data_IF_172978180340
#
_entry.id   IF_172978180340
#
_cell.length_a   1.000
_cell.length_b   1.000
_cell.length_c   1.000
_cell.angle_alpha   90.00
_cell.angle_beta   90.00
_cell.angle_gamma   90.00
#
_symmetry.space_group_name_H-M   'P 1'
#
loop_
_entity.id
_entity.type
_entity.pdbx_description
1 polymer ?
#
# COMPACT_ATOMS: atom_id res chain seq x y z
N UNK A 1 8.43 14.90 1.87
CA UNK A 1 8.97 15.49 3.46
C UNK A 1 7.33 16.69 3.71
N UNK A 2 7.18 17.37 2.29
CA UNK A 2 6.32 18.22 2.40
C UNK A 2 4.92 17.15 2.81
N UNK A 3 4.54 16.50 2.43
CA UNK A 3 3.13 15.23 2.85
C UNK A 3 3.12 15.76 4.24
N UNK A 4 3.82 15.17 5.42
CA UNK A 4 3.96 15.51 6.92
C UNK A 4 3.86 17.16 7.25
N UNK A 5 4.04 18.04 6.39
CA UNK A 5 3.89 19.24 6.98
C UNK A 5 2.90 19.55 6.80
N UNK A 6 1.72 19.14 5.40
CA UNK A 6 0.42 19.94 5.22
C UNK A 6 -0.36 18.80 6.41
N UNK A 7 -0.06 17.85 6.01
CA UNK A 7 -1.20 16.06 6.77
C UNK A 7 -0.92 16.27 8.07
N UNK A 8 -0.15 17.05 8.99
CA UNK A 8 0.13 17.11 10.38
C UNK A 8 1.36 15.82 10.61
N UNK A 9 2.06 16.33 11.77
CA UNK A 9 3.52 15.67 11.95
C UNK A 9 2.58 14.45 13.07
N UNK A 10 3.30 13.41 12.55
CA UNK A 10 2.94 11.89 13.82
C UNK A 10 3.68 12.26 14.69
N UNK A 11 3.07 11.90 15.80
CA UNK A 11 2.01 10.82 15.98
C UNK A 11 0.45 11.52 16.02
N UNK A 12 0.69 12.70 16.18
CA UNK A 12 -1.03 13.41 15.93
C UNK A 12 -1.97 12.97 15.07
N UNK A 13 -1.53 12.55 13.98
CA UNK A 13 -2.35 12.50 13.05
C UNK A 13 -1.94 10.68 12.37
N UNK A 14 -2.99 10.08 12.14
CA UNK A 14 -3.37 8.36 11.14
C UNK A 14 -3.29 8.29 9.86
N UNK A 15 -2.20 8.08 9.45
CA UNK A 15 -1.98 8.19 7.81
C UNK A 15 -2.40 6.40 7.16
N UNK A 16 -2.93 6.62 6.57
CA UNK A 16 -3.53 5.33 5.19
C UNK A 16 -2.68 5.96 3.68
N UNK A 17 -1.47 5.12 3.66
CA UNK A 17 -0.78 5.15 2.66
C UNK A 17 -1.41 4.04 1.76
N UNK A 18 -2.06 4.15 -0.15
CA UNK A 18 -2.61 2.88 -0.66
C UNK A 18 -1.56 2.80 -1.95
N UNK A 19 -0.74 2.51 -1.51
CA UNK A 19 0.35 1.98 -2.66
C UNK A 19 1.18 2.91 -3.40
N UNK A 20 1.76 2.57 -4.45
CA UNK A 20 3.07 2.94 -5.15
C UNK A 20 4.21 3.88 -5.05
N UNK A 21 4.67 3.43 -4.00
CA UNK A 21 5.83 4.07 -3.10
C UNK A 21 7.10 3.89 -4.21
N UNK A 22 7.32 3.29 -4.72
CA UNK A 22 8.96 2.71 -5.87
C UNK A 22 8.35 3.21 -7.51
N UNK A 23 9.34 3.06 -7.78
CA UNK A 23 9.11 3.09 -9.47
C UNK A 23 9.07 4.62 -9.44
N UNK A 24 9.28 5.09 -11.06
CA UNK A 24 9.68 6.44 -11.83
C UNK A 24 9.96 7.42 -11.06
N UNK A 25 10.36 7.63 -9.85
CA UNK A 25 11.50 8.46 -8.73
C UNK A 25 12.42 7.89 -8.74
N UNK A 26 13.87 9.02 -8.20
CA UNK A 26 15.21 8.45 -8.35
C UNK A 26 15.63 8.24 -6.73
N UNK A 27 14.49 8.45 -5.89
CA UNK A 27 14.38 8.15 -4.36
C UNK A 27 13.61 7.41 -3.90
N UNK A 28 13.28 6.25 -4.23
CA UNK A 28 11.87 4.63 -4.13
C UNK A 28 12.88 4.38 -2.81
N UNK A 29 13.86 3.78 -2.45
CA UNK A 29 14.61 3.03 -1.81
C UNK A 29 14.52 4.00 -1.04
N UNK A 30 14.99 5.23 -0.58
CA UNK A 30 14.72 6.52 0.48
C UNK A 30 12.87 6.62 1.06
N UNK A 31 12.34 6.21 -0.03
CA UNK A 31 10.91 6.47 0.25
C UNK A 31 10.32 5.68 1.42
N UNK A 32 10.56 4.55 0.13
CA UNK A 32 10.17 2.78 1.16
C UNK A 32 10.78 3.19 2.60
N UNK A 33 12.00 3.26 2.54
CA UNK A 33 12.62 3.07 3.87
C UNK A 33 12.37 4.03 4.78
N UNK A 34 11.52 5.09 4.80
CA UNK A 34 11.18 6.31 5.35
C UNK A 34 9.74 5.75 6.23
N UNK A 35 8.63 5.03 5.26
CA UNK A 35 7.51 4.73 5.11
C UNK A 35 7.70 3.47 6.36
N UNK A 36 8.56 2.68 5.88
CA UNK A 36 9.04 1.17 7.25
C UNK A 36 9.59 1.88 8.63
N UNK A 37 10.01 2.63 8.58
CA UNK A 37 10.50 3.32 9.82
C UNK A 37 9.42 4.19 10.34
N UNK A 38 8.97 4.57 9.92
CA UNK A 38 7.64 5.13 10.21
C UNK A 38 6.07 4.46 10.28
N UNK A 39 6.03 2.79 9.87
CA UNK A 39 5.50 2.00 10.41
C UNK A 39 5.92 1.48 11.03
N UNK A 40 7.17 1.00 11.88
CA UNK A 40 7.83 0.57 13.09
C UNK A 40 7.84 1.24 13.94
N UNK A 41 7.86 2.41 13.86
CA UNK A 41 7.74 3.49 14.76
C UNK A 41 6.57 3.91 15.42
N UNK A 42 5.17 4.18 14.60
CA UNK A 42 4.21 4.48 15.10
C UNK A 42 3.03 3.39 14.36
N UNK A 43 3.28 2.23 14.98
CA UNK A 43 2.40 0.43 14.37
C UNK A 43 0.91 1.26 14.07
N UNK A 44 0.28 1.98 15.22
CA UNK A 44 -0.78 2.25 15.14
C UNK A 44 -1.55 3.04 14.34
N UNK A 45 -0.83 4.27 14.33
CA UNK A 45 -0.61 5.30 13.20
C UNK A 45 -0.79 5.16 11.96
N UNK A 46 0.51 4.63 11.47
CA UNK A 46 0.72 4.61 9.90
C UNK A 46 0.40 3.77 9.42
N UNK A 47 -0.62 3.24 8.44
CA UNK A 47 -0.95 2.06 7.82
C UNK A 47 -0.82 2.04 6.17
N UNK A 48 -0.04 1.24 5.86
CA UNK A 48 0.85 0.94 4.23
C UNK A 48 -0.15 -0.10 3.50
N UNK A 49 -0.63 0.09 2.71
CA UNK A 49 -1.10 -0.66 1.78
C UNK A 49 -0.20 -0.99 0.23
N UNK A 50 -0.20 -1.91 -0.30
CA UNK A 50 0.37 -2.61 -1.21
C UNK A 50 -0.41 -1.94 -2.93
N UNK A 51 0.39 -1.58 -3.25
CA UNK A 51 0.19 -1.25 -4.91
C UNK A 51 1.00 -1.79 -5.87
N UNK A 52 0.82 -1.83 -7.53
CA UNK A 52 0.82 -2.74 -8.05
C UNK A 52 2.58 -2.63 -8.52
N UNK A 53 2.76 -1.19 -8.18
CA UNK A 53 4.19 -1.18 -8.09
C UNK A 53 4.67 -1.92 -7.31
N UNK A 54 4.31 -2.32 -6.20
CA UNK A 54 5.08 -3.39 -4.98
C UNK A 54 5.20 -4.73 -5.56
N UNK A 55 5.41 -4.94 -6.41
CA UNK A 55 5.48 -6.30 -7.18
C UNK A 55 6.88 -6.54 -7.99
N UNK A 56 7.47 -7.65 -8.29
CA UNK A 56 8.71 -8.07 -8.47
C UNK A 56 9.16 -7.81 -9.55
N UNK A 57 7.57 -7.65 -10.63
CA UNK A 57 7.67 -7.92 -12.11
C UNK A 57 7.94 -6.42 -12.57
N UNK A 58 6.90 -5.64 -12.33
CA UNK A 58 6.94 -4.07 -12.40
C UNK A 58 8.15 -2.98 -11.95
N UNK A 59 8.87 -3.46 -10.45
CA UNK A 59 9.88 -3.06 -9.94
C UNK A 59 11.35 -2.96 -10.60
N UNK A 60 11.21 -4.95 -11.74
CA UNK A 60 12.41 -4.96 -12.22
C UNK A 60 12.31 -4.06 -13.84
N UNK A 61 11.02 -3.61 -13.86
CA UNK A 61 11.30 -3.14 -15.38
C UNK A 61 11.14 -1.48 -15.42
N UNK A 62 10.34 -1.14 -14.16
CA UNK A 62 10.27 0.24 -14.10
C UNK A 62 11.16 1.10 -13.32
N UNK A 63 12.39 0.54 -12.97
CA UNK A 63 13.87 0.98 -12.16
C UNK A 63 13.91 1.21 -11.03
N UNK A 64 12.97 0.61 -10.58
CA UNK A 64 13.23 0.26 -8.98
C UNK A 64 14.36 -1.02 -8.24
N UNK A 65 14.14 -1.97 -9.22
CA UNK A 65 15.69 -2.87 -9.37
C UNK A 65 17.07 -2.08 -9.71
N UNK A 66 16.95 -1.25 -10.92
CA UNK A 66 18.37 -0.62 -11.45
C UNK A 66 18.50 0.49 -10.19
N UNK A 67 17.68 1.06 -9.52
CA UNK A 67 17.87 2.01 -8.37
C UNK A 67 18.61 1.17 -7.47
N UNK A 68 17.85 -0.26 -6.83
CA UNK A 68 18.90 -0.65 -5.96
C UNK A 68 20.40 -1.22 -5.97
N UNK A 69 20.13 -1.92 -7.39
CA UNK A 69 21.76 -2.06 -7.75
C UNK A 69 22.44 -1.05 -7.75
N UNK A 70 22.24 0.08 -7.93
CA UNK A 70 22.79 2.04 -8.78
C UNK A 70 23.51 1.86 -6.88
N UNK A 71 22.66 1.70 -6.21
CA UNK A 71 22.92 2.44 -4.54
C UNK A 71 23.40 1.49 -3.82
N UNK A 72 23.95 0.33 -4.06
CA UNK A 72 23.87 -0.56 -3.22
C UNK A 72 25.15 -1.84 -3.84
N UNK A 73 25.05 -1.74 -5.00
CA UNK A 73 25.81 -2.88 -5.79
C UNK A 73 25.19 -3.78 -6.31
N UNK A 74 24.37 -4.21 -5.42
CA UNK A 74 23.91 -5.76 -5.73
C UNK A 74 22.75 -5.77 -5.53
N UNK A 75 21.80 -6.73 -5.74
CA UNK A 75 20.36 -6.78 -5.94
C UNK A 75 19.28 -7.48 -4.87
N UNK A 76 20.68 -7.50 -3.57
CA UNK A 76 19.64 -7.78 -2.30
C UNK A 76 19.20 -6.98 -1.36
N UNK A 77 19.29 -5.38 -1.81
CA UNK A 77 17.99 -4.86 -0.98
C UNK A 77 16.83 -5.18 -1.87
N UNK A 78 16.89 -5.08 -3.13
CA UNK A 78 15.21 -4.90 -3.98
C UNK A 78 15.21 -6.40 -3.64
N UNK A 79 15.50 -7.46 -3.58
CA UNK A 79 14.87 -9.13 -2.61
C UNK A 79 14.14 -8.87 -1.25
N UNK A 80 14.92 -8.20 -0.61
CA UNK A 80 14.31 -7.68 0.56
C UNK A 80 13.00 -7.08 0.85
N UNK A 81 12.91 -5.52 -0.28
CA UNK A 81 11.81 -4.90 -0.53
C UNK A 81 10.70 -5.73 -0.91
N UNK A 82 11.29 -6.58 -1.77
CA UNK A 82 10.01 -7.60 -2.73
C UNK A 82 9.24 -8.12 -2.00
N UNK A 83 10.34 -8.78 -0.83
CA UNK A 83 10.04 -9.88 0.16
C UNK A 83 9.50 -9.25 1.13
N UNK A 84 9.16 -7.93 1.73
CA UNK A 84 8.54 -7.19 2.43
C UNK A 84 6.91 -6.44 1.80
N UNK A 85 7.24 -6.76 0.42
CA UNK A 85 6.02 -6.03 -0.39
C UNK A 85 4.57 -7.31 -0.12
N UNK A 86 5.34 -8.42 -0.58
CA UNK A 86 4.59 -9.20 0.35
C UNK A 86 3.43 -9.65 1.50
N UNK A 87 3.84 -9.18 2.47
CA UNK A 87 3.48 -8.61 3.64
C UNK A 87 2.80 -7.51 3.98
N UNK A 88 2.63 -6.66 3.03
CA UNK A 88 1.88 -5.47 3.04
C UNK A 88 0.20 -5.64 2.88
N UNK A 89 -0.67 -5.40 3.47
CA UNK A 89 -2.05 -5.36 3.11
C UNK A 89 -2.70 -5.07 1.99
N UNK A 90 -3.42 -5.67 0.99
CA UNK A 90 -4.54 -4.86 0.18
C UNK A 90 -4.85 -4.05 -0.02
N UNK A 91 -5.73 -3.77 1.06
CA UNK A 91 -6.98 -3.03 1.51
C UNK A 91 -7.05 -2.89 2.92
N UNK A 92 -7.80 -2.04 3.14
CA UNK A 92 -8.03 -1.07 4.41
C UNK A 92 -10.08 -0.41 4.49
N UNK A 93 -9.85 -0.37 5.60
CA UNK A 93 -12.00 -0.02 5.70
C UNK A 93 -11.79 0.95 6.90
N UNK A 94 -11.80 1.96 6.55
CA UNK A 94 -11.79 3.11 7.31
C UNK A 94 -13.28 3.37 7.79
N UNK A 95 -13.07 3.36 9.26
CA UNK A 95 -14.58 3.86 9.99
C UNK A 95 -15.49 2.85 9.77
N UNK A 96 -15.45 2.03 8.92
CA UNK A 96 -16.58 0.93 8.92
C UNK A 96 -17.43 1.32 7.12
N UNK A 97 -16.84 2.23 6.88
CA UNK A 97 -17.55 3.19 5.72
C UNK A 97 -17.05 3.36 4.88
N UNK A 98 -15.28 3.58 4.57
CA UNK A 98 -14.66 4.20 3.47
C UNK A 98 -13.83 2.58 3.10
N UNK A 99 -14.33 2.36 1.59
CA UNK A 99 -13.25 0.78 1.41
C UNK A 99 -12.10 1.74 0.90
N UNK A 100 -10.78 1.48 0.97
CA UNK A 100 -9.89 1.91 0.17
C UNK A 100 -8.77 0.46 -0.09
N UNK A 101 -8.16 0.61 -1.64
CA UNK A 101 -7.59 0.02 -2.26
C UNK A 101 -6.58 0.78 -3.16
N UNK A 102 -5.76 0.25 -3.49
CA UNK A 102 -4.57 0.63 -4.32
C UNK A 102 -5.25 1.28 -5.82
N UNK A 103 -5.78 0.25 -6.17
CA UNK A 103 -6.59 0.14 -7.32
C UNK A 103 -8.10 0.21 -7.81
N UNK A 104 -8.55 0.04 -8.44
CA UNK A 104 -10.34 0.18 -9.11
C UNK A 104 -10.73 -1.30 -9.40
N UNK A 105 -12.17 -1.16 -8.90
CA UNK A 105 -12.83 -2.41 -8.35
C UNK A 105 -12.92 -3.34 -10.01
N UNK A 106 -12.64 -4.67 -9.31
CA UNK A 106 -12.76 -5.83 -10.21
C UNK A 106 -14.14 -6.47 -10.40
N UNK A 107 -14.50 -6.68 -11.81
CA UNK A 107 -15.73 -7.22 -12.04
C UNK A 107 -15.56 -8.75 -11.15
N UNK A 108 -14.69 -9.36 -10.54
CA UNK A 108 -14.81 -10.59 -10.34
C UNK A 108 -14.88 -10.88 -8.52
N UNK A 109 -14.65 -10.07 -7.90
CA UNK A 109 -14.75 -9.94 -6.35
C UNK A 109 -16.36 -9.04 -5.59
N UNK A 110 -17.39 -10.31 -5.61
CA UNK A 110 -18.81 -9.74 -5.32
C UNK A 110 -18.43 -9.52 -3.75
N UNK A 111 -17.98 -9.57 -2.89
CA UNK A 111 -17.71 -9.16 -1.41
C UNK A 111 -16.49 -9.02 -1.02
N UNK A 112 -16.22 -8.42 0.37
CA UNK A 112 -15.06 -8.21 0.97
C UNK A 112 -14.75 -9.64 1.89
N UNK A 113 -15.37 -10.63 1.92
CA UNK A 113 -15.00 -12.43 2.76
C UNK A 113 -14.35 -13.03 1.16
N UNK A 114 -14.45 -12.48 -0.07
CA UNK A 114 -13.63 -12.85 -1.19
C UNK A 114 -12.05 -12.64 -0.94
N UNK A 115 -12.11 -10.87 -0.71
CA UNK A 115 -10.38 -10.51 -0.10
C UNK A 115 -9.82 -11.13 0.67
N UNK A 116 -11.11 -11.30 1.89
CA UNK A 116 -10.09 -11.81 2.84
C UNK A 116 -9.39 -13.20 2.81
N UNK A 117 -10.20 -14.45 1.85
CA UNK A 117 -9.84 -15.34 1.28
C UNK A 117 -8.58 -15.57 0.41
N UNK A 118 -8.05 -14.19 0.01
CA UNK A 118 -6.58 -14.19 -0.70
C UNK A 118 -5.33 -14.48 0.03
N UNK A 119 -5.48 -15.09 -0.85
CA UNK A 119 -3.36 -15.41 -0.80
C UNK A 119 -2.95 -14.08 -1.01
N UNK A 120 -2.15 -13.80 -0.08
CA UNK A 120 -1.56 -12.17 -0.30
C UNK A 120 0.19 -12.78 -0.25
N UNK A 121 0.87 -13.71 0.50
CA UNK A 121 1.94 -13.72 0.43
C UNK A 121 2.68 -14.23 -0.99
N UNK A 122 1.94 -14.14 -1.87
CA UNK A 122 2.49 -14.09 -3.43
C UNK A 122 2.76 -12.99 -4.17
N UNK A 123 3.07 -13.46 -5.63
CA UNK A 123 3.08 -12.17 -6.14
C UNK A 123 2.10 -11.66 -6.98
N UNK A 124 1.68 -10.32 -6.89
CA UNK A 124 0.51 -9.60 -7.78
C UNK A 124 0.53 -10.44 -8.75
N UNK A 125 -0.98 -11.04 -9.15
CA UNK A 125 -1.03 -12.04 -10.70
C UNK A 125 -1.49 -10.41 -11.66
N UNK A 126 -0.69 -10.72 -12.49
CA UNK A 126 -0.47 -9.54 -14.05
C UNK A 126 -2.28 -8.81 -14.45
N UNK A 127 -3.34 -9.66 -13.75
CA UNK A 127 -4.84 -9.21 -13.75
C UNK A 127 -5.39 -8.46 -12.86
N UNK A 128 -4.58 -8.97 -11.60
CA UNK A 128 -5.52 -7.94 -10.37
C UNK A 128 -5.53 -6.48 -10.86
N UNK A 129 -7.08 -5.85 -11.16
CA UNK A 129 -7.16 -4.76 -11.14
C UNK A 129 -8.58 -5.80 -9.64
N UNK A 130 -8.04 -5.07 -8.52
CA UNK A 130 -9.13 -5.43 -7.18
C UNK A 130 -9.86 -4.50 -7.10
N UNK A 131 -11.31 -5.66 -6.99
CA UNK A 131 -12.03 -4.88 -6.42
C UNK A 131 -13.33 -5.40 -6.62
N UNK A 132 -14.26 -4.41 -6.12
CA UNK A 132 -15.82 -5.01 -5.53
C UNK A 132 -17.00 -4.71 -6.18
N UNK A 133 -17.78 -5.75 -7.24
CA UNK A 133 -18.93 -4.83 -7.76
C UNK A 133 -20.19 -5.07 -6.45
N UNK A 134 -19.69 -5.19 -5.17
CA UNK A 134 -20.93 -4.74 -4.15
C UNK A 134 -19.79 -4.65 -3.28
N UNK A 135 -19.54 -3.56 -3.21
CA UNK A 135 -19.65 -2.65 -1.59
C UNK A 135 -20.80 -2.66 -0.94
N UNK A 136 -21.36 -3.18 0.55
CA UNK A 136 -22.58 -2.70 0.83
C UNK A 136 -22.84 -0.97 0.43
N UNK A 137 -24.26 -0.88 0.37
CA UNK A 137 -24.76 0.59 0.23
C UNK A 137 -24.06 1.45 1.07
N UNK A 138 -24.16 0.97 2.13
CA UNK A 138 -22.91 1.64 3.67
C UNK A 138 -21.47 2.40 3.14
N UNK A 139 -20.89 1.74 2.34
CA UNK A 139 -19.53 1.65 2.24
C UNK A 139 -19.18 2.38 0.63
N UNK A 140 -18.41 3.19 1.02
CA UNK A 140 -17.93 4.58 -0.10
C UNK A 140 -16.79 3.62 -0.42
N UNK A 141 -16.43 4.13 -1.98
CA UNK A 141 -15.19 3.51 -2.47
C UNK A 141 -14.31 4.55 -2.79
N UNK A 142 -13.28 4.91 -1.99
CA UNK A 142 -11.96 6.23 -1.98
C UNK A 142 -11.08 5.70 -3.19
N UNK A 143 -10.79 6.50 -4.50
CA UNK A 143 -9.81 5.89 -5.27
C UNK A 143 -8.58 7.09 -4.65
N UNK A 144 -8.50 7.81 -3.89
CA UNK A 144 -7.62 9.06 -3.11
C UNK A 144 -6.26 8.08 -2.94
N UNK A 145 -5.32 8.84 -3.31
CA UNK A 145 -3.39 7.46 -3.39
C UNK A 145 -3.58 7.47 -1.99
N UNK A 146 -4.14 8.32 -1.18
CA UNK A 146 -3.81 8.48 0.52
C UNK A 146 -4.73 9.46 1.53
N UNK A 147 -5.16 8.63 2.39
CA UNK A 147 -5.92 9.27 3.04
C UNK A 147 -5.38 9.53 5.01
N UNK A 148 -5.77 11.14 4.82
CA UNK A 148 -4.98 11.35 6.16
C UNK A 148 -6.42 12.15 6.92
N UNK A 149 -6.35 11.24 8.48
CA UNK A 149 -7.81 11.78 9.31
C UNK A 149 -6.32 12.17 10.43
N UNK A 150 -6.84 12.73 11.37
CA UNK A 150 -6.29 12.94 12.76
C UNK A 150 -7.32 11.84 13.70
N UNK A 151 -8.66 11.43 13.41
CA UNK A 151 -9.45 10.79 14.36
C UNK A 151 -10.08 9.70 13.72
N UNK A 152 -10.17 9.67 12.56
CA UNK A 152 -10.18 8.10 11.72
C UNK A 152 -9.70 6.96 12.15
N UNK A 153 -10.47 5.86 12.69
CA UNK A 153 -10.24 4.22 12.78
C UNK A 153 -9.98 3.51 11.52
N UNK A 154 -8.78 2.98 11.45
CA UNK A 154 -8.21 2.23 10.66
C UNK A 154 -9.08 0.59 11.27
N UNK A 155 -9.38 0.24 10.99
CA UNK A 155 -10.12 -1.11 11.53
C UNK A 155 -10.44 -2.34 11.11
N UNK A 156 -10.07 -2.13 9.54
CA UNK A 156 -9.98 -3.95 9.12
C UNK A 156 -9.03 -3.56 8.00
N UNK A 157 -7.82 -4.13 8.29
CA UNK A 157 -6.73 -4.10 7.07
C UNK A 157 -6.82 -5.90 6.83
N UNK A 158 -7.48 -6.30 5.53
CA UNK A 158 -7.61 -7.17 4.76
C UNK A 158 -6.28 -8.26 5.46
N UNK A 159 -6.21 -9.13 6.35
CA UNK A 159 -4.72 -9.62 6.41
C UNK A 159 -4.20 -10.21 5.12
#
# INVERSE_FOLDING_TARGET
MELFRIGGRSPDTNYLFMGDYVDRGYYSVETVTLLVALKVRYRERITILRGNHESRQITQVYGFYDECLRKYGNANVWKFFTDLFDYLPLTALVDGQIFCLHGGLSPSIDTLDHIRALDRLQEVPHEVSFGLHHLPSSVTSARVTRYVSADATITRRCL
#
